data_IF_535674402654
#
_entry.id   IF_535674402654
#
_cell.length_a   1.000
_cell.length_b   1.000
_cell.length_c   1.000
_cell.angle_alpha   90.00
_cell.angle_beta   90.00
_cell.angle_gamma   90.00
#
_symmetry.space_group_name_H-M   'P 1'
#
loop_
_entity.id
_entity.type
_entity.pdbx_description
1 polymer ?
#
# COMPACT_ATOMS: atom_id res chain seq x y z
N UNK A 1 53.90 -84.69 57.00
CA UNK A 1 54.79 -84.60 55.28
C UNK A 1 53.88 -84.94 54.24
N UNK A 2 52.90 -84.53 54.29
CA UNK A 2 52.33 -84.48 53.07
C UNK A 2 51.50 -83.32 52.20
N UNK A 3 52.10 -82.18 51.45
CA UNK A 3 51.55 -81.14 51.13
C UNK A 3 50.26 -81.22 49.95
N UNK A 4 49.13 -80.75 50.32
CA UNK A 4 48.05 -80.62 49.83
C UNK A 4 47.86 -79.61 49.13
N UNK A 5 47.97 -78.83 48.12
CA UNK A 5 47.63 -77.86 47.19
C UNK A 5 46.03 -77.65 47.06
N UNK A 6 45.55 -77.17 47.56
CA UNK A 6 43.84 -76.68 47.14
C UNK A 6 44.07 -75.92 45.95
N UNK A 7 42.89 -76.07 45.02
CA UNK A 7 42.97 -74.97 43.65
C UNK A 7 41.34 -74.37 43.81
N UNK A 8 41.52 -73.19 44.00
CA UNK A 8 40.20 -71.99 43.63
C UNK A 8 39.95 -71.83 42.56
N UNK A 9 38.74 -71.81 42.34
CA UNK A 9 38.31 -71.58 40.73
C UNK A 9 37.98 -69.81 40.36
N UNK A 10 38.99 -69.22 38.67
CA UNK A 10 38.73 -68.72 38.81
C UNK A 10 36.70 -68.03 38.28
N UNK A 11 36.21 -67.31 38.90
CA UNK A 11 35.22 -67.02 37.88
C UNK A 11 35.27 -65.75 36.87
N UNK A 12 34.82 -65.89 35.92
CA UNK A 12 34.98 -65.17 35.14
C UNK A 12 33.55 -63.56 34.74
N UNK A 13 34.12 -62.90 35.34
CA UNK A 13 32.65 -61.90 35.51
C UNK A 13 32.59 -61.29 34.28
N UNK A 14 31.92 -61.96 33.15
CA UNK A 14 31.39 -61.02 32.08
C UNK A 14 30.73 -59.67 32.25
N UNK A 15 31.73 -58.63 32.07
CA UNK A 15 30.83 -57.31 32.12
C UNK A 15 30.12 -57.45 30.32
N UNK A 16 28.65 -56.35 30.76
CA UNK A 16 28.02 -56.33 29.47
C UNK A 16 27.87 -54.71 30.02
N UNK A 17 28.62 -54.38 28.63
CA UNK A 17 28.70 -53.33 28.37
C UNK A 17 27.37 -52.85 27.45
N UNK A 18 26.34 -52.04 28.23
CA UNK A 18 25.23 -51.12 27.63
C UNK A 18 25.66 -50.14 26.77
N UNK A 19 25.81 -50.38 25.80
CA UNK A 19 26.12 -48.82 25.52
C UNK A 19 24.80 -48.06 24.81
N UNK A 20 24.20 -47.10 25.44
CA UNK A 20 23.11 -46.24 24.97
C UNK A 20 23.46 -45.32 23.87
N UNK A 21 22.90 -45.66 22.81
CA UNK A 21 22.69 -45.06 21.47
C UNK A 21 21.47 -43.80 22.04
N UNK A 22 21.77 -42.98 22.18
CA UNK A 22 21.27 -41.85 22.79
C UNK A 22 21.06 -40.96 20.85
N UNK A 23 20.14 -41.51 20.37
CA UNK A 23 19.83 -40.86 18.75
C UNK A 23 19.12 -39.83 19.05
N UNK A 24 19.92 -38.57 18.92
CA UNK A 24 19.50 -37.11 19.31
C UNK A 24 18.69 -36.98 17.57
N UNK A 25 17.48 -36.55 17.30
CA UNK A 25 16.39 -36.63 16.86
C UNK A 25 16.99 -34.60 16.81
N UNK A 26 17.82 -34.25 16.13
CA UNK A 26 18.12 -32.99 15.30
C UNK A 26 16.87 -32.64 14.42
N UNK A 27 15.89 -31.72 15.21
CA UNK A 27 14.87 -31.37 14.38
C UNK A 27 15.38 -30.21 13.97
N UNK A 28 15.64 -30.26 12.87
CA UNK A 28 16.43 -29.10 11.58
C UNK A 28 15.15 -28.07 11.47
N UNK A 29 15.10 -27.15 12.54
CA UNK A 29 14.11 -26.16 12.61
C UNK A 29 14.38 -25.31 10.83
N UNK A 30 13.25 -25.80 9.78
CA UNK A 30 13.93 -24.83 8.83
C UNK A 30 13.31 -23.41 9.16
N UNK A 31 14.63 -22.91 9.32
CA UNK A 31 14.48 -21.27 9.28
C UNK A 31 14.00 -20.66 7.82
N UNK A 32 13.04 -20.76 7.42
CA UNK A 32 11.67 -20.01 6.72
C UNK A 32 13.15 -18.63 6.13
N UNK A 33 13.40 -18.70 4.60
CA UNK A 33 14.55 -17.10 4.70
C UNK A 33 13.35 -16.14 4.69
N UNK A 34 13.94 -15.29 5.41
CA UNK A 34 13.12 -13.44 5.32
C UNK A 34 12.62 -12.67 3.51
N UNK A 35 11.45 -12.51 4.06
CA UNK A 35 10.67 -11.97 3.13
C UNK A 35 12.31 -10.52 2.26
N UNK A 36 12.38 -10.07 1.15
CA UNK A 36 12.70 -9.22 1.08
C UNK A 36 12.97 -7.68 1.53
N UNK A 37 13.76 -6.98 1.56
CA UNK A 37 13.88 -5.53 2.41
C UNK A 37 12.64 -4.57 1.86
N UNK A 38 11.62 -3.92 2.47
CA UNK A 38 10.95 -2.65 1.93
C UNK A 38 11.66 -1.72 0.45
N UNK A 39 13.45 -1.65 0.99
CA UNK A 39 13.86 -0.88 -0.37
C UNK A 39 13.86 -2.02 -1.65
N UNK A 40 13.88 -3.26 -1.58
CA UNK A 40 14.11 -4.01 -2.10
C UNK A 40 12.80 -4.15 -3.18
N UNK A 41 12.18 -4.48 -2.75
CA UNK A 41 10.55 -4.47 -2.94
C UNK A 41 10.28 -3.04 -3.73
N UNK A 42 10.65 -1.98 -3.02
CA UNK A 42 10.30 -0.38 -3.56
C UNK A 42 10.69 -0.22 -4.87
N UNK A 43 12.28 -1.04 -4.89
CA UNK A 43 13.09 -0.71 -6.25
C UNK A 43 12.37 -1.95 -7.65
N UNK A 44 11.42 -2.63 -7.80
CA UNK A 44 10.68 -3.69 -7.95
C UNK A 44 9.06 -3.27 -8.77
N UNK A 45 8.39 -2.43 -7.54
CA UNK A 45 6.81 -1.92 -7.22
C UNK A 45 6.41 -0.84 -8.69
N UNK A 46 7.31 -0.16 -9.57
CA UNK A 46 7.36 0.39 -10.33
C UNK A 46 5.94 0.96 -10.37
N UNK A 47 5.57 1.37 -11.41
CA UNK A 47 3.99 2.48 -11.61
C UNK A 47 3.33 1.83 -11.07
N UNK A 48 1.97 2.16 -9.96
CA UNK A 48 1.12 1.20 -9.86
C UNK A 48 -0.43 1.86 -10.16
N UNK A 49 -1.35 1.06 -10.02
CA UNK A 49 -3.03 1.47 -10.15
C UNK A 49 -3.95 0.82 -8.73
N UNK A 50 -4.65 1.87 -8.35
CA UNK A 50 -6.06 1.61 -8.15
C UNK A 50 -7.05 0.84 -8.46
N UNK A 51 -7.38 -0.29 -7.47
CA UNK A 51 -8.49 -0.68 -8.33
C UNK A 51 -9.72 -0.05 -7.18
N UNK A 52 -10.40 1.17 -7.57
CA UNK A 52 -10.91 2.60 -6.43
C UNK A 52 -12.63 1.87 -6.89
N UNK A 53 -13.25 2.43 -6.12
CA UNK A 53 -14.32 2.29 -6.04
C UNK A 53 -15.23 0.90 -6.16
N UNK A 54 -14.58 -0.10 -5.87
CA UNK A 54 -14.80 -1.64 -6.15
C UNK A 54 -14.95 -2.23 -4.27
N UNK A 55 -13.78 -2.62 -4.15
CA UNK A 55 -13.92 -3.70 -2.81
C UNK A 55 -13.97 -2.49 -1.85
N UNK A 56 -13.90 -1.94 -1.71
CA UNK A 56 -14.19 -0.74 -0.38
C UNK A 56 -15.49 0.13 -0.83
N UNK A 57 -16.45 0.03 -1.72
CA UNK A 57 -17.62 0.21 -2.00
C UNK A 57 -18.28 -0.10 -0.69
N UNK A 58 -19.39 0.60 -0.01
CA UNK A 58 -19.85 0.36 1.21
C UNK A 58 -21.25 -0.39 0.81
N UNK A 59 -21.93 -1.62 1.23
CA UNK A 59 -21.20 -2.63 1.91
C UNK A 59 -21.20 -3.85 0.34
N UNK A 60 -20.16 -4.30 -0.05
CA UNK A 60 -20.19 -4.37 -1.95
C UNK A 60 -19.18 -4.18 -2.62
N UNK A 61 -18.79 -5.15 -3.15
CA UNK A 61 -18.38 -5.04 -4.50
C UNK A 61 -18.49 -3.98 -5.53
N UNK A 62 -19.70 -3.99 -5.43
CA UNK A 62 -20.38 -3.34 -6.95
C UNK A 62 -21.44 -2.40 -6.15
N UNK A 63 -21.18 -1.63 -5.03
CA UNK A 63 -22.30 -1.06 -4.43
C UNK A 63 -22.34 0.36 -5.40
N UNK A 64 -21.17 0.49 -5.41
CA UNK A 64 -20.70 1.97 -6.44
C UNK A 64 -20.60 2.15 -7.70
N UNK A 65 -21.24 0.98 -8.47
CA UNK A 65 -21.71 0.70 -9.98
C UNK A 65 -20.21 -0.06 -10.47
N UNK A 66 -19.14 -0.26 -9.81
CA UNK A 66 -18.65 -1.45 -10.52
C UNK A 66 -18.74 -3.30 -10.71
N UNK A 67 -18.11 -3.46 -12.04
CA UNK A 67 -18.43 -4.73 -12.01
C UNK A 67 -17.69 -5.54 -11.17
N UNK A 68 -18.16 -7.17 -11.31
CA UNK A 68 -16.78 -7.86 -10.30
C UNK A 68 -15.57 -7.84 -11.30
N UNK A 69 -14.55 -7.52 -10.52
CA UNK A 69 -13.50 -7.47 -10.62
C UNK A 69 -12.66 -8.98 -11.50
N UNK A 70 -12.93 -9.29 -12.66
CA UNK A 70 -12.01 -10.34 -13.31
C UNK A 70 -10.65 -10.52 -13.61
N UNK A 71 -10.09 -11.53 -13.63
CA UNK A 71 -8.56 -11.69 -14.23
C UNK A 71 -8.63 -11.00 -15.53
N UNK A 72 -9.26 -11.00 -16.55
CA UNK A 72 -9.05 -10.20 -17.58
C UNK A 72 -8.41 -8.72 -17.30
N UNK A 73 -9.52 -8.06 -16.59
CA UNK A 73 -9.01 -6.68 -16.59
C UNK A 73 -7.43 -6.40 -15.17
N UNK A 74 -7.13 -7.25 -14.59
CA UNK A 74 -6.35 -7.56 -14.23
C UNK A 74 -4.94 -7.61 -15.23
N UNK A 75 -5.35 -8.76 -16.02
CA UNK A 75 -4.20 -9.10 -17.12
C UNK A 75 -4.09 -7.49 -18.21
N UNK A 76 -5.07 -7.15 -18.36
CA UNK A 76 -4.97 -5.87 -18.88
C UNK A 76 -4.21 -4.46 -18.31
N UNK A 77 -3.89 -4.53 -17.04
CA UNK A 77 -3.75 -3.61 -15.89
C UNK A 77 -2.14 -3.63 -16.11
N UNK A 78 -1.56 -5.03 -16.24
CA UNK A 78 -0.38 -4.96 -16.54
C UNK A 78 0.25 -5.05 -17.47
N UNK A 79 -1.07 -5.44 -18.74
CA UNK A 79 -0.31 -5.39 -19.92
C UNK A 79 -0.09 -3.80 -20.82
N UNK A 80 -1.02 -2.93 -20.14
CA UNK A 80 -0.70 -1.37 -19.95
C UNK A 80 0.48 -0.96 -19.28
N UNK A 81 1.23 -1.51 -18.64
CA UNK A 81 3.06 -1.97 -17.88
C UNK A 81 2.64 -1.24 -16.58
N UNK A 82 1.37 -1.31 -15.44
CA UNK A 82 1.24 -1.33 -14.36
C UNK A 82 1.61 -2.08 -13.96
N UNK A 83 2.98 -2.25 -12.48
CA UNK A 83 3.39 -3.55 -11.92
C UNK A 83 3.09 -3.84 -10.10
N UNK A 84 1.97 -2.42 -10.00
CA UNK A 84 1.13 -2.64 -8.72
C UNK A 84 -0.06 -2.37 -8.61
N UNK A 85 -0.43 -3.00 -7.90
CA UNK A 85 -2.37 -2.91 -7.26
C UNK A 85 -2.19 -2.82 -6.36
N UNK A 86 -2.61 -1.90 -6.19
CA UNK A 86 -3.86 -0.83 -4.69
C UNK A 86 -4.67 -1.58 -4.62
N UNK A 87 -5.56 -2.34 -3.64
CA UNK A 87 -6.51 -2.87 -2.96
C UNK A 87 -6.97 -2.05 -2.20
N UNK A 88 -7.99 -0.95 -2.61
CA UNK A 88 -9.06 -0.73 -1.35
C UNK A 88 -9.48 -1.59 -0.89
N UNK A 89 -9.91 -1.76 -0.06
CA UNK A 89 -10.76 -2.65 0.84
C UNK A 89 -11.86 -2.20 2.17
N UNK A 90 -13.19 -2.63 2.04
CA UNK A 90 -13.69 -2.76 3.59
C UNK A 90 -14.14 -3.49 4.07
N UNK A 91 -13.62 -3.78 5.11
CA UNK A 91 -13.99 -4.66 6.12
C UNK A 91 -14.68 -5.05 7.17
N UNK A 92 -15.27 -3.38 8.03
CA UNK A 92 -15.63 -3.38 9.12
C UNK A 92 -17.54 -3.92 8.27
N UNK A 93 -17.69 -3.35 7.11
CA UNK A 93 -19.21 -3.81 6.40
C UNK A 93 -19.21 -5.13 5.92
N UNK A 94 -18.57 -5.95 6.34
CA UNK A 94 -18.40 -7.38 5.98
C UNK A 94 -17.54 -8.31 7.46
N UNK A 95 -18.41 -7.53 8.45
CA UNK A 95 -17.83 -8.57 9.45
C UNK A 95 -19.21 -8.18 10.71
N UNK A 96 -19.27 -9.18 11.80
CA UNK A 96 -19.53 -8.53 12.68
C UNK A 96 -18.96 -8.02 13.66
N UNK A 97 -19.82 -6.83 13.75
CA UNK A 97 -19.18 -5.45 14.00
C UNK A 97 -18.70 -5.59 16.05
N UNK A 98 -19.65 -6.73 16.54
CA UNK A 98 -19.91 -6.86 17.82
C UNK A 98 -18.46 -8.12 18.10
N UNK A 99 -18.63 -8.89 17.27
CA UNK A 99 -17.24 -9.87 17.58
C UNK A 99 -15.94 -9.39 16.82
N UNK A 100 -16.29 -8.88 15.95
CA UNK A 100 -14.90 -8.38 14.93
C UNK A 100 -14.68 -9.60 14.38
N UNK A 101 -15.68 -10.69 13.78
CA UNK A 101 -15.09 -11.35 13.03
C UNK A 101 -15.76 -11.12 11.51
N UNK A 102 -14.10 -11.44 10.58
CA UNK A 102 -14.71 -10.67 8.97
C UNK A 102 -15.43 -12.27 8.28
N UNK A 103 -16.21 -11.59 7.48
CA UNK A 103 -17.40 -12.49 6.66
C UNK A 103 -16.26 -13.56 5.82
N UNK A 104 -16.65 -14.86 6.21
CA UNK A 104 -15.48 -15.71 5.55
C UNK A 104 -15.30 -16.04 3.44
N UNK A 105 -17.01 -15.30 3.37
CA UNK A 105 -17.11 -15.54 1.73
C UNK A 105 -16.33 -14.12 1.24
N UNK A 106 -16.22 -12.82 2.29
CA UNK A 106 -15.68 -11.75 1.85
C UNK A 106 -14.63 -11.62 1.60
N UNK A 107 -13.53 -12.00 2.91
CA UNK A 107 -12.25 -12.49 2.64
C UNK A 107 -11.75 -13.75 1.79
N UNK A 108 -12.46 -14.43 1.55
CA UNK A 108 -12.41 -15.67 0.50
C UNK A 108 -12.55 -14.57 -1.07
N UNK A 109 -13.08 -13.75 -1.34
CA UNK A 109 -13.43 -12.79 -2.62
C UNK A 109 -12.20 -11.67 -2.53
N UNK A 110 -11.49 -11.42 -1.48
CA UNK A 110 -10.99 -10.40 -1.36
C UNK A 110 -9.72 -11.44 -2.04
N UNK A 111 -9.05 -12.40 -1.43
CA UNK A 111 -8.24 -13.33 -1.86
C UNK A 111 -7.99 -13.74 -3.33
N UNK A 112 -9.17 -14.11 -4.29
CA UNK A 112 -9.51 -14.07 -5.23
C UNK A 112 -8.91 -12.94 -6.29
N UNK A 113 -9.16 -11.76 -5.67
CA UNK A 113 -8.86 -10.63 -6.79
C UNK A 113 -7.36 -10.47 -6.17
N UNK A 114 -6.78 -11.19 -5.37
CA UNK A 114 -5.32 -10.96 -4.97
C UNK A 114 -4.38 -11.70 -5.69
N UNK A 115 -5.17 -13.03 -5.81
CA UNK A 115 -4.55 -14.32 -6.48
C UNK A 115 -4.59 -13.54 -7.91
N UNK A 116 -5.38 -12.96 -8.96
CA UNK A 116 -5.40 -12.77 -9.96
C UNK A 116 -4.08 -11.62 -10.54
N UNK A 117 -3.52 -11.14 -9.03
CA UNK A 117 -2.78 -9.85 -9.30
C UNK A 117 -1.35 -10.60 -9.58
N UNK A 118 -1.59 -11.70 -8.44
CA UNK A 118 0.27 -12.40 -8.10
C UNK A 118 0.23 -13.31 -9.58
N UNK A 119 -0.51 -13.75 -9.91
CA UNK A 119 -0.45 -14.94 -11.36
C UNK A 119 0.12 -14.26 -12.38
N UNK A 120 -0.25 -12.54 -11.98
CA UNK A 120 0.21 -11.70 -12.82
C UNK A 120 1.61 -11.28 -12.91
N UNK A 121 2.44 -11.54 -11.66
CA UNK A 121 3.53 -11.36 -11.19
C UNK A 121 3.95 -9.87 -10.90
N UNK A 122 2.49 -9.22 -10.16
CA UNK A 122 2.69 -8.03 -9.32
C UNK A 122 2.24 -7.77 -7.95
N UNK A 123 3.06 -6.93 -7.72
CA UNK A 123 3.09 -6.61 -6.43
C UNK A 123 1.32 -5.92 -6.04
N UNK A 124 1.13 -6.61 -4.86
CA UNK A 124 -0.11 -6.24 -4.50
C UNK A 124 -0.36 -5.54 -2.85
N UNK A 125 -1.16 -4.02 -2.75
CA UNK A 125 -1.37 -3.34 -1.28
C UNK A 125 -2.39 -4.10 -1.13
N UNK A 126 -2.81 -4.40 0.33
CA UNK A 126 -3.92 -4.93 0.56
C UNK A 126 -4.45 -3.88 1.99
N UNK A 127 -5.18 -3.29 1.65
CA UNK A 127 -5.68 -1.87 2.89
C UNK A 127 -6.54 -1.79 3.71
N UNK A 128 -6.75 -1.21 4.65
CA UNK A 128 -8.08 -1.02 5.23
C UNK A 128 -8.34 0.40 5.21
N UNK A 129 -9.64 0.42 3.98
CA UNK A 129 -9.65 1.72 3.92
C UNK A 129 -10.83 2.60 4.17
N UNK A 130 -10.98 3.35 4.15
CA UNK A 130 -12.46 4.64 4.69
C UNK A 130 -13.52 3.83 5.88
N UNK A 131 -13.94 3.01 5.07
CA UNK A 131 -14.94 1.46 6.08
C UNK A 131 -15.85 2.11 7.06
N UNK A 132 -16.12 3.08 6.47
CA UNK A 132 -17.50 3.97 7.51
C UNK A 132 -16.90 4.98 8.23
N UNK A 133 -15.50 5.06 8.21
CA UNK A 133 -14.40 6.17 8.90
C UNK A 133 -14.01 5.51 10.28
N UNK A 134 -14.74 4.01 10.66
CA UNK A 134 -14.58 3.24 11.81
C UNK A 134 -12.98 3.50 12.83
N UNK A 135 -11.93 3.81 11.47
CA UNK A 135 -11.02 4.35 11.70
C UNK A 135 -10.41 5.49 11.98
N UNK A 136 -10.74 6.02 10.75
CA UNK A 136 -10.30 7.23 9.70
C UNK A 136 -10.92 8.57 10.66
N UNK A 137 -12.43 8.34 10.95
CA UNK A 137 -12.58 9.44 12.30
C UNK A 137 -12.37 9.62 13.08
N UNK A 138 -11.74 8.72 13.90
CA UNK A 138 -11.83 8.56 15.24
C UNK A 138 -10.14 8.19 15.85
N UNK A 139 -9.25 8.85 14.95
CA UNK A 139 -7.97 9.12 15.73
C UNK A 139 -7.64 10.32 16.39
N UNK A 140 -8.67 9.52 17.86
CA UNK A 140 -8.77 10.25 18.95
C UNK A 140 -8.92 9.99 20.18
N UNK A 141 -8.09 10.23 21.75
CA UNK A 141 -8.24 9.51 22.52
C UNK A 141 -9.26 8.68 23.45
N UNK A 142 -10.91 9.11 23.21
CA UNK A 142 -11.62 8.92 23.46
C UNK A 142 -12.19 7.30 22.33
N UNK A 143 -11.78 7.23 21.39
CA UNK A 143 -11.86 5.91 20.85
C UNK A 143 -10.53 4.95 20.38
N UNK A 144 -9.50 5.86 21.20
CA UNK A 144 -8.22 4.84 21.09
C UNK A 144 -7.92 3.26 21.24
N UNK A 145 -8.75 3.28 22.66
CA UNK A 145 -8.95 1.91 22.73
C UNK A 145 -9.73 0.79 22.19
N UNK A 146 -10.79 0.92 21.88
CA UNK A 146 -11.86 0.80 20.90
C UNK A 146 -11.44 0.54 19.43
N UNK A 147 -10.47 1.26 18.90
CA UNK A 147 -9.96 1.05 17.26
C UNK A 147 -8.75 0.62 17.62
N UNK A 148 -7.57 0.34 18.27
CA UNK A 148 -7.22 -0.37 18.38
C UNK A 148 -7.50 -2.02 18.60
N UNK A 149 -7.86 -1.80 19.75
CA UNK A 149 -9.09 -3.41 20.06
C UNK A 149 -9.53 -4.22 18.53
N UNK A 150 -10.42 -3.34 17.50
CA UNK A 150 -10.78 -3.47 16.13
C UNK A 150 -9.72 -3.63 15.32
N UNK A 151 -8.67 -3.08 15.42
CA UNK A 151 -7.40 -3.29 14.76
C UNK A 151 -6.65 -4.59 14.52
N UNK A 152 -6.35 -4.57 15.90
CA UNK A 152 -5.42 -5.83 15.80
C UNK A 152 -6.41 -7.42 15.57
N UNK A 153 -8.00 -7.09 15.65
CA UNK A 153 -8.72 -8.50 15.59
C UNK A 153 -8.58 -8.56 14.12
N UNK A 154 -9.12 -7.35 13.72
CA UNK A 154 -8.97 -7.67 11.61
C UNK A 154 -7.64 -7.61 11.72
N UNK A 155 -6.65 -7.07 11.55
CA UNK A 155 -5.22 -7.59 11.03
C UNK A 155 -5.01 -9.22 11.04
N UNK A 156 -5.14 -9.45 12.83
CA UNK A 156 -4.76 -10.47 12.77
C UNK A 156 -5.72 -11.79 12.55
N UNK A 157 -7.08 -11.69 11.62
CA UNK A 157 -7.27 -12.90 11.09
C UNK A 157 -6.98 -12.65 9.42
N UNK A 158 -7.15 -11.11 9.10
CA UNK A 158 -6.13 -10.59 7.80
C UNK A 158 -4.70 -11.42 7.22
N UNK A 159 -4.08 -11.40 8.51
CA UNK A 159 -2.77 -11.69 8.47
C UNK A 159 -2.15 -13.23 8.09
N UNK A 160 -3.37 -13.90 9.23
CA UNK A 160 -3.15 -15.41 9.11
C UNK A 160 -3.61 -16.04 8.13
N UNK A 161 -5.19 -15.27 7.25
CA UNK A 161 -5.39 -15.56 5.91
C UNK A 161 -4.49 -15.62 4.82
N UNK A 162 -3.66 -14.80 4.80
CA UNK A 162 -3.00 -14.35 3.92
C UNK A 162 -1.02 -14.59 4.35
N UNK A 163 -0.63 -15.24 4.85
CA UNK A 163 0.64 -15.54 6.12
C UNK A 163 1.68 -16.15 4.91
N UNK A 164 1.12 -16.94 3.97
CA UNK A 164 1.82 -17.75 3.22
C UNK A 164 1.94 -17.15 1.64
N UNK A 165 1.59 -15.97 1.21
CA UNK A 165 2.44 -15.09 0.51
C UNK A 165 3.54 -14.87 0.82
N UNK A 166 3.78 -14.57 -0.50
CA UNK A 166 5.51 -14.09 -0.91
C UNK A 166 5.46 -12.26 -0.70
N UNK A 167 6.74 -11.83 -0.89
CA UNK A 167 6.98 -10.57 -1.21
C UNK A 167 5.81 -9.69 -2.34
N UNK A 168 5.56 -10.13 -2.90
CA UNK A 168 4.66 -9.46 -3.73
C UNK A 168 3.62 -9.07 -3.22
N UNK A 169 2.65 -9.69 -1.60
CA UNK A 169 1.64 -8.72 -1.15
C UNK A 169 2.20 -8.25 -0.08
N UNK A 170 1.94 -7.27 0.00
CA UNK A 170 2.05 -6.20 0.98
C UNK A 170 0.46 -5.51 2.00
N UNK A 171 1.56 -5.13 3.08
CA UNK A 171 -0.14 -5.14 4.26
C UNK A 171 0.12 -3.27 4.14
N UNK A 172 -1.07 -2.58 3.80
CA UNK A 172 -1.40 -1.09 4.74
C UNK A 172 -3.00 -1.08 5.50
N UNK A 173 -1.79 -0.45 6.59
CA UNK A 173 -2.57 -0.69 7.71
C UNK A 173 -3.81 0.45 8.15
N UNK A 174 -3.87 1.44 7.07
CA UNK A 174 -5.31 2.10 6.91
C UNK A 174 -5.05 2.93 6.07
N UNK A 175 -6.10 3.55 6.03
CA UNK A 175 -6.19 4.89 4.43
C UNK A 175 -5.91 6.04 4.73
N UNK A 176 -6.44 7.22 4.86
CA UNK A 176 -6.72 8.29 5.65
C UNK A 176 -6.58 9.10 6.99
N UNK A 177 -6.38 8.68 7.98
CA UNK A 177 -6.67 8.90 9.23
C UNK A 177 -6.76 9.80 9.33
N UNK A 178 -7.22 10.99 9.83
CA UNK A 178 -7.64 12.25 10.05
C UNK A 178 -7.05 12.60 11.55
N UNK A 179 -5.67 13.26 11.46
CA UNK A 179 -5.29 14.15 11.97
C UNK A 179 -4.40 15.19 11.60
N UNK A 180 -4.75 16.48 12.39
CA UNK A 180 -4.29 17.97 12.60
C UNK A 180 -3.46 17.97 13.41
N UNK A 181 -2.77 17.62 14.30
CA UNK A 181 -2.20 17.92 15.47
C UNK A 181 -1.06 16.79 15.80
N UNK A 182 -0.30 17.53 16.76
CA UNK A 182 0.34 16.39 17.32
C UNK A 182 0.14 15.40 18.52
N UNK A 183 -1.09 15.91 19.29
CA UNK A 183 -1.70 14.98 19.89
C UNK A 183 -2.70 13.42 19.22
N UNK A 184 -3.27 13.81 17.89
CA UNK A 184 -3.71 13.26 17.13
C UNK A 184 -2.68 12.02 16.41
N UNK A 185 -1.55 12.80 16.05
CA UNK A 185 -0.37 11.96 15.32
C UNK A 185 -0.09 11.01 16.81
N UNK A 186 0.04 11.22 18.03
CA UNK A 186 0.20 10.26 19.20
C UNK A 186 -0.89 9.11 18.87
N UNK A 187 -1.67 9.09 19.22
CA UNK A 187 -2.94 8.58 18.86
C UNK A 187 -2.49 7.46 17.76
N UNK A 188 -2.64 8.43 16.40
CA UNK A 188 -2.27 7.45 15.34
C UNK A 188 -1.02 6.38 15.48
N UNK A 189 0.02 7.44 15.98
CA UNK A 189 0.88 6.00 16.19
C UNK A 189 0.61 4.53 17.18
N UNK A 190 -0.05 4.63 17.98
CA UNK A 190 -0.49 3.49 18.49
C UNK A 190 -1.83 2.60 17.60
N UNK A 191 -1.95 3.13 16.75
CA UNK A 191 -2.64 2.52 15.48
C UNK A 191 -1.76 1.48 15.08
N UNK A 192 -0.47 2.49 14.19
CA UNK A 192 0.37 1.72 13.66
C UNK A 192 1.25 0.42 14.35
N UNK A 193 1.08 0.61 15.42
CA UNK A 193 2.03 -0.13 16.51
C UNK A 193 0.83 -1.67 16.29
N UNK A 194 -0.46 -0.88 16.41
CA UNK A 194 -1.30 -2.17 17.00
C UNK A 194 -1.75 -3.11 15.94
N UNK A 195 -1.67 -2.33 14.13
CA UNK A 195 -1.11 -3.15 13.33
C UNK A 195 0.21 -3.93 13.08
N UNK A 196 1.01 -3.25 13.03
CA UNK A 196 2.51 -3.81 13.52
C UNK A 196 2.33 -5.15 13.95
N UNK A 197 2.30 -5.04 15.09
CA UNK A 197 1.80 -6.37 16.47
C UNK A 197 1.24 -7.33 16.11
N UNK A 198 0.02 -7.03 16.13
CA UNK A 198 -1.25 -7.62 15.22
C UNK A 198 -0.53 -8.61 13.63
N UNK A 199 -0.10 -8.08 12.63
CA UNK A 199 0.39 -8.88 11.81
C UNK A 199 2.22 -9.79 12.14
N UNK A 200 2.51 -9.25 12.84
CA UNK A 200 4.22 -9.98 13.01
C UNK A 200 3.49 -10.87 14.05
N UNK A 201 2.24 -10.97 15.03
CA UNK A 201 2.51 -11.86 15.77
C UNK A 201 1.88 -13.25 15.30
N UNK A 202 1.49 -13.10 13.99
CA UNK A 202 1.07 -14.54 13.15
C UNK A 202 1.89 -15.07 12.19
N UNK A 203 3.21 -14.87 12.45
CA UNK A 203 4.24 -15.99 11.85
C UNK A 203 4.23 -15.84 10.61
N UNK A 204 5.00 -16.71 10.04
CA UNK A 204 5.02 -17.05 8.59
C UNK A 204 6.08 -16.13 8.20
N UNK A 205 5.61 -15.80 6.80
CA UNK A 205 6.30 -14.46 5.80
C UNK A 205 5.37 -13.69 6.67
N UNK A 206 4.09 -13.38 7.50
CA UNK A 206 4.50 -12.09 7.94
C UNK A 206 5.31 -11.88 9.05
N UNK A 207 6.35 -12.65 9.76
CA UNK A 207 7.40 -12.15 10.67
C UNK A 207 8.38 -11.28 9.61
N UNK A 208 8.09 -11.10 8.31
CA UNK A 208 9.43 -10.02 7.59
C UNK A 208 8.77 -9.46 6.46
N UNK A 209 6.94 -9.50 6.25
CA UNK A 209 6.56 -8.89 4.92
C UNK A 209 6.68 -7.09 5.59
N UNK A 210 7.02 -6.53 4.47
CA UNK A 210 6.58 -5.35 4.52
C UNK A 210 5.29 -4.91 4.31
N UNK A 211 5.29 -3.84 5.74
CA UNK A 211 4.01 -3.03 5.81
C UNK A 211 4.04 -1.63 5.60
N UNK A 212 3.06 -0.94 5.64
CA UNK A 212 3.19 0.44 5.03
C UNK A 212 1.99 0.86 5.73
N UNK A 213 2.46 2.01 6.44
CA UNK A 213 1.81 3.36 7.56
C UNK A 213 1.56 4.20 6.69
N UNK A 214 0.58 5.04 7.24
CA UNK A 214 -0.12 6.19 6.45
C UNK A 214 0.65 7.25 6.81
N UNK A 215 0.93 8.56 6.42
CA UNK A 215 0.99 9.94 6.98
C UNK A 215 -0.51 10.47 7.77
N UNK A 216 -0.12 11.55 8.28
CA UNK A 216 -1.44 11.72 8.92
C UNK A 216 -2.28 12.75 7.85
N UNK A 217 -3.20 12.17 7.66
CA UNK A 217 -4.29 12.47 7.06
C UNK A 217 -4.04 12.07 5.29
N UNK A 218 -2.93 11.40 5.08
CA UNK A 218 -2.27 11.11 4.32
C UNK A 218 -1.76 12.20 3.24
N UNK A 219 -1.43 13.50 4.06
CA UNK A 219 -0.87 14.90 3.90
C UNK A 219 0.33 14.93 3.93
N UNK A 220 0.68 15.63 2.59
CA UNK A 220 2.50 15.57 2.37
C UNK A 220 2.47 16.37 3.55
N UNK A 221 1.73 18.09 3.43
CA UNK A 221 2.40 18.88 4.56
C UNK A 221 2.39 18.34 5.73
N UNK A 222 1.15 17.98 6.36
CA UNK A 222 0.91 17.81 8.33
C UNK A 222 1.76 16.44 8.10
N UNK A 223 2.48 15.43 6.99
CA UNK A 223 3.36 14.54 7.34
C UNK A 223 4.74 14.71 7.62
N UNK A 224 5.14 16.00 7.11
CA UNK A 224 6.19 16.57 7.20
C UNK A 224 6.55 16.95 8.43
N UNK A 225 4.71 17.76 9.18
CA UNK A 225 4.75 18.31 10.07
C UNK A 225 4.71 17.47 11.50
N UNK A 226 3.88 16.62 11.23
CA UNK A 226 3.71 15.92 12.38
C UNK A 226 4.31 14.75 12.61
N UNK A 227 4.79 13.72 11.19
CA UNK A 227 5.58 12.44 11.71
C UNK A 227 6.46 12.65 11.73
N UNK A 228 7.05 13.25 13.42
CA UNK A 228 8.19 12.90 13.34
C UNK A 228 9.12 11.75 14.30
N UNK A 229 8.12 10.64 14.55
CA UNK A 229 8.47 9.78 14.98
C UNK A 229 7.99 8.48 14.27
N UNK A 230 8.73 7.30 14.01
CA UNK A 230 7.69 5.91 13.60
C UNK A 230 7.86 5.12 14.22
N UNK A 231 6.33 4.04 14.32
CA UNK A 231 6.03 3.15 15.21
C UNK A 231 7.27 2.50 14.86
N UNK A 232 7.65 1.38 15.56
CA UNK A 232 8.45 -0.13 15.90
C UNK A 232 8.35 -1.17 15.43
N UNK A 233 9.33 -1.27 14.54
CA UNK A 233 9.08 -2.87 14.19
C UNK A 233 10.24 -3.50 14.67
N UNK A 234 10.41 -4.68 14.92
CA UNK A 234 11.54 -5.52 15.75
C UNK A 234 12.75 -6.28 14.44
N UNK A 235 11.55 -6.00 13.26
CA UNK A 235 12.27 -6.22 11.75
C UNK A 235 12.74 -5.21 11.17
N UNK A 236 13.87 -4.81 11.52
CA UNK A 236 14.50 -3.99 10.33
C UNK A 236 13.85 -3.90 8.98
N UNK A 237 14.02 -2.91 8.35
CA UNK A 237 13.65 -2.18 6.72
C UNK A 237 12.58 -2.91 6.13
N UNK A 238 10.96 -2.63 6.90
CA UNK A 238 10.30 -3.47 6.89
C UNK A 238 8.73 -2.72 6.56
N UNK A 239 9.34 -1.33 6.20
CA UNK A 239 8.35 -0.34 6.89
C UNK A 239 8.34 0.77 5.37
N UNK A 240 7.15 0.60 5.07
CA UNK A 240 7.70 1.68 3.31
C UNK A 240 6.56 2.97 4.25
N UNK A 241 6.56 4.28 3.92
CA UNK A 241 5.40 5.33 4.27
C UNK A 241 4.69 5.54 2.92
N UNK A 242 3.17 6.04 3.78
CA UNK A 242 2.27 6.56 2.22
C UNK A 242 2.13 7.61 2.44
N UNK A 243 1.89 8.34 1.56
CA UNK A 243 1.23 10.00 1.70
C UNK A 243 0.22 9.50 -0.17
N UNK A 244 -1.03 11.04 0.03
CA UNK A 244 -2.01 11.17 -1.18
C UNK A 244 -1.45 12.16 -1.70
N UNK A 245 -1.73 12.50 -2.99
CA UNK A 245 -1.51 13.60 -3.92
C UNK A 245 -2.70 14.33 -4.84
N UNK A 246 -3.31 14.86 -3.86
CA UNK A 246 -4.19 15.64 -5.13
C UNK A 246 -4.65 17.10 -4.62
N UNK A 247 -2.92 17.46 -5.32
CA UNK A 247 -3.18 19.06 -5.39
C UNK A 247 -2.93 19.43 -6.68
N UNK A 248 -3.49 20.52 -7.53
CA UNK A 248 -4.16 21.38 -6.57
C UNK A 248 -5.79 20.83 -6.23
N UNK A 249 -6.52 21.01 -5.69
CA UNK A 249 -7.77 20.27 -4.91
C UNK A 249 -8.95 20.76 -5.98
N UNK A 250 -8.51 22.02 -6.17
CA UNK A 250 -9.49 22.48 -7.47
C UNK A 250 -9.83 21.94 -8.86
N UNK A 251 -8.14 21.54 -9.35
CA UNK A 251 -7.78 20.68 -10.49
C UNK A 251 -8.17 19.63 -10.54
N UNK A 252 -8.14 18.39 -9.39
CA UNK A 252 -7.87 17.47 -9.18
C UNK A 252 -9.27 16.53 -8.19
N UNK A 253 -10.06 17.63 -7.41
CA UNK A 253 -10.96 16.79 -6.97
C UNK A 253 -12.41 17.89 -7.12
N UNK A 254 -12.77 19.13 -7.38
CA UNK A 254 -13.28 19.66 -7.27
C UNK A 254 -14.34 19.68 -8.20
N UNK A 255 -15.61 19.28 -8.22
CA UNK A 255 -16.80 19.29 -8.84
C UNK A 255 -17.62 20.15 -9.38
N UNK A 256 -17.51 20.93 -8.68
CA UNK A 256 -18.29 22.63 -8.99
C UNK A 256 -17.40 23.70 -7.99
N UNK A 257 -17.84 25.03 -8.58
CA UNK A 257 -16.78 26.06 -8.09
C UNK A 257 -17.42 26.43 -6.65
N UNK A 258 -16.90 26.61 -5.69
CA UNK A 258 -17.42 26.77 -4.51
C UNK A 258 -17.47 28.42 -4.24
N UNK A 259 -17.69 29.00 -2.92
CA UNK A 259 -17.35 30.39 -2.57
C UNK A 259 -15.85 31.06 -1.93
N UNK A 260 -15.00 29.43 -1.82
CA UNK A 260 -13.76 29.59 -1.54
C UNK A 260 -12.93 29.50 -2.75
N UNK A 261 -13.38 29.35 -4.04
CA UNK A 261 -12.61 28.87 -5.10
C UNK A 261 -12.87 28.48 -6.35
N UNK A 262 -12.45 28.43 -7.28
CA UNK A 262 -13.22 27.68 -8.35
C UNK A 262 -12.37 26.81 -9.06
N UNK A 263 -12.95 25.89 -9.95
CA UNK A 263 -12.53 24.81 -10.64
C UNK A 263 -11.31 25.35 -11.40
N UNK A 264 -10.39 24.37 -11.14
CA UNK A 264 -9.33 24.92 -12.40
C UNK A 264 -9.51 23.85 -14.02
N UNK A 265 -9.15 23.94 -14.97
CA UNK A 265 -9.54 23.36 -16.07
C UNK A 265 -7.98 23.67 -16.72
N UNK A 266 -6.66 23.96 -16.87
CA UNK A 266 -5.84 23.90 -17.16
C UNK A 266 -5.01 24.02 -16.15
N UNK A 267 -3.65 22.94 -16.32
CA UNK A 267 -2.72 22.71 -15.47
C UNK A 267 -1.23 23.01 -16.13
N UNK A 268 0.07 23.01 -15.59
CA UNK A 268 0.83 23.23 -16.30
C UNK A 268 0.99 24.67 -16.74
N UNK A 269 2.06 25.12 -16.31
CA UNK A 269 2.78 26.73 -17.00
C UNK A 269 2.37 26.85 -18.88
N UNK A 270 2.66 25.85 -19.62
CA UNK A 270 2.56 25.64 -21.02
C UNK A 270 1.49 25.41 -21.11
N UNK A 271 0.42 24.88 -20.39
CA UNK A 271 -0.92 24.77 -20.75
C UNK A 271 -2.14 25.71 -20.33
N UNK A 272 -1.77 27.04 -20.26
CA UNK A 272 -2.55 27.91 -19.15
C UNK A 272 -3.60 28.22 -20.88
N UNK A 273 -4.35 28.73 -20.31
CA UNK A 273 -5.27 29.69 -21.46
C UNK A 273 -5.29 31.02 -21.53
N UNK A 274 -4.93 31.09 -22.67
CA UNK A 274 -4.89 32.65 -23.04
C UNK A 274 -6.26 33.57 -22.79
N UNK A 275 -7.48 32.81 -22.88
CA UNK A 275 -8.98 33.45 -23.40
C UNK A 275 -9.82 32.75 -21.93
N UNK A 276 -9.70 32.24 -21.12
CA UNK A 276 -10.35 31.02 -20.18
C UNK A 276 -9.54 31.95 -18.80
N UNK A 277 -8.82 32.57 -18.91
CA UNK A 277 -7.44 32.67 -17.88
C UNK A 277 -7.93 31.92 -16.21
N UNK A 278 -9.36 32.25 -15.81
CA UNK A 278 -9.53 32.43 -14.35
C UNK A 278 -10.17 30.64 -14.80
N UNK A 279 -9.90 29.70 -15.37
CA UNK A 279 -9.23 28.43 -15.09
C UNK A 279 -8.12 28.00 -15.23
N UNK A 280 -7.32 28.85 -15.32
CA UNK A 280 -6.12 28.36 -15.16
C UNK A 280 -5.89 27.79 -13.54
N UNK A 281 -4.74 27.28 -13.68
CA UNK A 281 -4.11 26.41 -11.88
C UNK A 281 -3.24 28.22 -11.58
N UNK A 282 -3.32 28.30 -10.45
CA UNK A 282 -2.70 29.47 -9.50
C UNK A 282 -2.09 29.15 -8.30
N UNK A 283 -1.77 27.84 -8.08
CA UNK A 283 -1.17 26.90 -6.89
C UNK A 283 -0.93 25.50 -7.37
N UNK A 284 -0.05 25.13 -6.38
CA UNK A 284 -0.01 23.40 -7.17
C UNK A 284 0.49 23.18 -8.43
N UNK A 285 1.01 23.44 -9.08
CA UNK A 285 1.51 23.48 -10.32
C UNK A 285 2.92 22.90 -9.96
N UNK A 286 4.08 22.66 -11.05
CA UNK A 286 5.19 21.75 -11.18
C UNK A 286 6.07 22.38 -9.94
N UNK A 287 6.29 23.52 -9.81
CA UNK A 287 6.94 24.00 -8.58
C UNK A 287 6.40 23.10 -7.41
N UNK A 288 5.34 23.17 -7.25
CA UNK A 288 4.78 22.59 -5.81
C UNK A 288 4.92 21.13 -5.35
N UNK A 289 4.95 20.30 -6.79
CA UNK A 289 5.27 19.07 -7.05
C UNK A 289 6.84 18.77 -6.47
N UNK A 290 7.39 19.56 -7.20
CA UNK A 290 9.02 19.30 -6.58
C UNK A 290 9.29 19.50 -4.99
N UNK A 291 8.28 20.64 -5.17
CA UNK A 291 8.50 21.15 -3.22
C UNK A 291 8.19 19.88 -2.66
N UNK A 292 6.65 19.40 -2.58
CA UNK A 292 6.46 18.43 -2.26
C UNK A 292 6.78 16.99 -1.98
N UNK A 293 7.34 16.43 -3.16
CA UNK A 293 7.78 15.33 -3.69
C UNK A 293 9.35 15.26 -2.33
N UNK A 294 10.09 16.49 -2.57
CA UNK A 294 11.47 16.69 -1.91
C UNK A 294 11.25 16.50 -0.52
N UNK A 295 10.00 17.05 0.34
CA UNK A 295 9.72 17.14 1.45
C UNK A 295 10.08 15.28 1.99
N UNK A 296 9.23 14.61 1.15
CA UNK A 296 8.59 13.23 1.25
C UNK A 296 10.14 12.58 0.96
N UNK A 297 11.00 12.75 0.06
CA UNK A 297 12.53 12.40 -0.30
C UNK A 297 12.95 12.39 0.83
N UNK A 298 13.88 13.95 1.52
CA UNK A 298 14.31 14.63 2.85
C UNK A 298 14.05 13.26 4.20
N UNK A 299 12.85 13.29 4.19
CA UNK A 299 12.03 13.16 5.62
C UNK A 299 12.16 11.49 5.68
N UNK A 300 12.10 10.96 4.17
CA UNK A 300 12.22 8.78 4.68
C UNK A 300 12.98 8.46 3.25
N UNK A 301 12.81 8.49 2.43
CA UNK A 301 13.51 7.83 0.92
C UNK A 301 15.36 8.37 1.40
N UNK A 302 15.98 9.55 1.94
CA UNK A 302 17.08 9.77 2.31
C UNK A 302 17.68 9.31 3.49
N UNK A 303 16.53 8.55 4.19
CA UNK A 303 16.70 7.66 5.42
C UNK A 303 16.43 5.95 5.28
N UNK A 304 16.21 5.49 4.13
CA UNK A 304 16.21 4.47 3.52
C UNK A 304 14.92 4.20 3.70
N UNK A 305 13.65 4.85 4.34
CA UNK A 305 12.74 4.42 4.29
C UNK A 305 11.64 4.79 2.73
N UNK A 306 11.30 3.91 1.93
CA UNK A 306 10.43 4.18 0.69
C UNK A 306 9.24 4.76 1.10
N UNK A 307 9.01 5.47 0.13
CA UNK A 307 7.27 5.95 0.51
C UNK A 307 6.59 5.88 -1.35
N UNK A 308 5.46 5.37 -0.88
CA UNK A 308 4.69 5.40 -1.98
C UNK A 308 3.67 6.87 -2.00
N UNK A 309 3.05 7.39 -3.15
CA UNK A 309 1.99 8.15 -3.38
C UNK A 309 1.24 7.17 -3.94
N UNK A 310 0.22 6.79 -2.47
CA UNK A 310 -0.86 5.78 -2.65
C UNK A 310 -2.38 5.80 -3.48
N UNK A 311 -2.28 7.23 -3.84
CA UNK A 311 -3.40 7.80 -4.36
C UNK A 311 -2.87 9.76 -5.06
N UNK A 312 -3.05 9.60 -6.43
CA UNK A 312 -2.71 10.92 -7.14
C UNK A 312 -4.24 10.86 -7.76
N UNK A 313 -4.84 11.62 -8.76
CA UNK A 313 -5.64 11.44 -10.35
C UNK A 313 -6.20 13.13 -10.64
N UNK A 314 -6.28 13.22 -11.79
CA UNK A 314 -7.17 14.55 -12.36
C UNK A 314 -8.06 13.96 -13.16
N UNK A 315 -9.32 14.33 -13.46
CA UNK A 315 -10.35 14.11 -14.20
C UNK A 315 -10.21 15.21 -15.20
N UNK A 316 -10.25 14.46 -16.96
CA UNK A 316 -10.76 15.53 -18.01
C UNK A 316 -12.08 15.90 -17.79
N UNK A 317 -12.59 17.20 -17.89
CA UNK A 317 -13.66 17.77 -17.94
C UNK A 317 -14.31 17.52 -18.86
N UNK A 318 -15.76 17.88 -19.07
CA UNK A 318 -16.90 18.00 -20.17
C UNK A 318 -16.95 19.51 -20.58
N UNK A 319 -16.42 20.17 -21.30
CA UNK A 319 -16.57 21.47 -21.51
C UNK A 319 -17.44 22.18 -22.37
N UNK A 320 -17.34 23.19 -22.05
CA UNK A 320 -18.08 24.39 -23.31
C UNK A 320 -17.60 25.66 -23.08
N UNK A 321 -17.37 26.02 -24.92
CA UNK A 321 -16.94 27.21 -25.40
C UNK A 321 -17.22 28.38 -24.35
N UNK A 322 -16.71 29.42 -23.55
CA UNK A 322 -15.41 29.61 -23.96
C UNK A 322 -13.75 28.37 -23.70
N UNK A 323 -14.36 27.90 -22.90
CA UNK A 323 -13.03 27.22 -22.35
C UNK A 323 -12.71 25.73 -23.63
N UNK A 324 -11.61 25.15 -23.49
CA UNK A 324 -11.01 24.83 -24.39
C UNK A 324 -11.11 23.57 -24.30
N UNK A 325 -11.06 22.50 -24.61
CA UNK A 325 -11.66 20.76 -24.24
C UNK A 325 -10.21 20.28 -24.56
N UNK A 326 -9.40 20.78 -25.71
CA UNK A 326 -8.14 19.79 -25.90
C UNK A 326 -7.21 20.50 -25.08
N UNK A 327 -7.16 21.26 -24.64
CA UNK A 327 -6.31 21.94 -23.95
C UNK A 327 -6.71 21.80 -22.36
N UNK A 328 -7.88 21.14 -21.73
CA UNK A 328 -7.99 20.91 -20.44
C UNK A 328 -7.47 19.38 -20.82
N UNK A 329 -7.94 18.46 -21.64
CA UNK A 329 -7.07 17.12 -22.27
C UNK A 329 -5.30 17.06 -21.91
N UNK A 330 -5.09 18.05 -22.53
CA UNK A 330 -3.70 18.39 -22.77
C UNK A 330 -3.02 18.42 -21.09
N UNK A 331 -4.11 19.24 -20.69
CA UNK A 331 -3.27 19.44 -18.93
C UNK A 331 -3.40 18.59 -18.56
N UNK A 332 -4.35 17.61 -17.94
CA UNK A 332 -4.60 16.40 -17.15
C UNK A 332 -3.52 15.56 -17.63
N UNK A 333 -3.05 15.26 -19.02
CA UNK A 333 -1.95 13.99 -19.77
C UNK A 333 -0.94 14.31 -18.72
N UNK A 334 -0.66 15.80 -19.03
CA UNK A 334 0.60 16.86 -18.84
C UNK A 334 0.67 16.28 -17.40
N UNK A 335 -0.34 16.08 -16.20
CA UNK A 335 -0.38 16.26 -14.71
C UNK A 335 -0.49 15.26 -14.54
N UNK A 336 -0.99 14.12 -14.92
CA UNK A 336 -0.30 12.72 -14.75
C UNK A 336 1.26 12.09 -15.19
N UNK A 337 1.90 12.83 -16.40
CA UNK A 337 3.40 12.40 -16.63
C UNK A 337 4.40 12.96 -15.66
N UNK A 338 4.16 14.65 -15.27
CA UNK A 338 4.71 15.49 -14.58
C UNK A 338 4.67 14.47 -13.00
N UNK A 339 3.43 13.92 -12.62
CA UNK A 339 3.56 13.54 -11.38
C UNK A 339 4.13 12.06 -11.07
N UNK A 340 4.10 11.40 -12.58
CA UNK A 340 4.71 10.24 -12.22
C UNK A 340 6.33 10.51 -12.46
N UNK A 341 6.82 11.38 -13.36
CA UNK A 341 8.09 11.27 -13.29
C UNK A 341 8.74 11.97 -12.63
N UNK A 342 8.03 13.08 -11.62
CA UNK A 342 8.78 13.41 -10.66
C UNK A 342 9.20 12.70 -9.50
N UNK A 343 7.67 12.12 -9.20
CA UNK A 343 7.79 10.79 -7.59
C UNK A 343 8.94 9.96 -8.24
N UNK A 344 9.00 9.12 -9.34
CA UNK A 344 9.90 8.38 -9.45
C UNK A 344 11.76 9.28 -9.58
N UNK A 345 11.63 9.90 -9.83
CA UNK A 345 12.64 10.71 -10.15
C UNK A 345 13.51 11.09 -8.20
N UNK A 346 12.53 11.53 -7.57
CA UNK A 346 13.26 11.20 -6.13
C UNK A 346 12.58 10.58 -5.10
N UNK A 347 12.37 8.52 -6.13
CA UNK A 347 12.62 7.48 -4.93
C UNK A 347 11.03 7.29 -4.66
N UNK A 348 10.46 7.97 -5.33
CA UNK A 348 8.91 7.75 -4.74
C UNK A 348 8.33 6.58 -5.59
N UNK A 349 7.01 5.71 -4.97
CA UNK A 349 6.70 4.90 -6.38
C UNK A 349 4.73 5.44 -6.09
N UNK A 350 4.79 6.03 -7.49
CA UNK A 350 3.29 6.63 -7.85
C UNK A 350 2.44 5.69 -8.37
N UNK A 351 1.34 5.43 -7.48
CA UNK A 351 -0.07 4.52 -7.84
C UNK A 351 -1.42 5.31 -8.21
N UNK A 352 -1.53 5.66 -9.24
CA UNK A 352 -2.59 6.39 -9.69
C UNK A 352 -4.17 5.87 -8.86
N UNK A 353 -4.57 6.62 -9.06
CA UNK A 353 -6.01 6.13 -8.59
C UNK A 353 -7.09 6.45 -9.44
N UNK A 354 -7.94 5.00 -9.68
CA UNK A 354 -8.97 4.77 -10.90
C UNK A 354 -10.20 3.97 -10.13
N UNK A 355 -11.43 4.69 -10.82
CA UNK A 355 -12.63 4.42 -10.64
C UNK A 355 -13.80 3.80 -11.84
N UNK A 356 -14.82 3.42 -11.83
CA UNK A 356 -15.70 2.85 -12.77
C UNK A 356 -15.48 3.96 -13.85
N UNK A 357 -15.19 3.62 -15.36
CA UNK A 357 -15.53 4.65 -16.23
C UNK A 357 -14.46 5.44 -16.26
N UNK A 358 -13.13 5.37 -15.58
CA UNK A 358 -12.11 6.29 -15.51
C UNK A 358 -11.11 5.66 -16.80
N UNK A 359 -10.23 4.73 -16.34
CA UNK A 359 -8.63 4.40 -17.30
C UNK A 359 -8.99 3.20 -17.83
N UNK A 360 -10.00 2.33 -17.59
CA UNK A 360 -10.28 0.85 -17.35
C UNK A 360 -11.81 0.66 -17.71
N UNK A 361 -12.17 -0.17 -18.45
CA UNK A 361 -13.41 -0.60 -18.51
C UNK A 361 -13.33 -1.88 -17.73
N UNK A 362 -14.51 -1.98 -16.44
CA UNK A 362 -14.07 -2.88 -15.27
C UNK A 362 -14.47 -4.64 -16.24
N UNK A 363 -15.52 -4.43 -16.78
CA UNK A 363 -16.39 -5.48 -17.31
C UNK A 363 -15.01 -6.28 -18.67
N UNK A 364 -14.41 -5.21 -19.47
CA UNK A 364 -14.24 -5.98 -20.68
C UNK A 364 -12.35 -5.79 -20.26
N UNK A 365 -11.54 -5.14 -19.26
CA UNK A 365 -10.17 -4.35 -19.45
C UNK A 365 -10.30 -3.42 -20.49
N UNK A 366 -10.56 -3.32 -21.50
CA UNK A 366 -10.29 -1.99 -21.93
C UNK A 366 -9.80 -1.20 -21.59
N UNK A 367 -8.77 -0.24 -21.96
CA UNK A 367 -8.41 1.12 -21.78
C UNK A 367 -9.41 2.07 -22.50
N UNK A 368 -10.19 3.06 -21.74
CA UNK A 368 -10.72 4.18 -21.31
C UNK A 368 -10.26 5.29 -22.16
N UNK A 369 -9.06 5.63 -21.53
CA UNK A 369 -8.42 7.09 -21.88
C UNK A 369 -6.65 6.17 -21.81
N UNK A 370 -6.82 6.27 -23.07
CA UNK A 370 -5.45 6.02 -23.71
C UNK A 370 -4.15 7.02 -23.47
N UNK A 371 -5.01 8.36 -23.72
CA UNK A 371 -4.01 9.79 -23.51
C UNK A 371 -3.06 9.47 -22.20
N UNK A 372 -4.51 9.26 -21.00
CA UNK A 372 -3.64 8.96 -19.70
C UNK A 372 -2.76 7.91 -19.17
N UNK A 373 -3.13 6.96 -19.90
CA UNK A 373 -2.22 5.70 -19.77
C UNK A 373 -0.69 5.83 -20.06
N UNK A 374 -0.95 6.27 -21.41
CA UNK A 374 0.44 6.74 -22.20
C UNK A 374 1.33 7.70 -21.31
N UNK A 375 0.32 8.72 -20.92
CA UNK A 375 1.06 9.74 -20.24
C UNK A 375 1.82 8.91 -18.92
N UNK A 376 0.90 8.47 -18.58
CA UNK A 376 1.74 7.88 -17.18
C UNK A 376 3.08 7.31 -17.27
N UNK A 377 2.88 6.11 -17.76
CA UNK A 377 4.36 5.37 -18.63
C UNK A 377 5.28 6.11 -19.44
N UNK A 378 5.14 7.43 -19.86
CA UNK A 378 6.19 8.21 -20.49
C UNK A 378 6.48 9.07 -19.13
N UNK A 379 5.98 9.88 -18.05
CA UNK A 379 6.31 9.68 -17.13
C UNK A 379 7.05 8.51 -16.17
N UNK A 380 7.11 7.42 -16.21
CA UNK A 380 8.22 6.74 -15.69
C UNK A 380 9.02 6.40 -16.52
N UNK A 381 8.97 6.29 -17.74
CA UNK A 381 10.30 6.28 -18.76
C UNK A 381 11.42 7.36 -18.74
N UNK A 382 10.64 8.90 -18.86
CA UNK A 382 11.25 10.05 -18.42
C UNK A 382 12.23 9.77 -17.16
N UNK A 383 11.69 9.16 -16.07
CA UNK A 383 12.46 9.91 -15.01
C UNK A 383 13.55 8.69 -14.53
N UNK A 384 13.34 7.13 -15.42
CA UNK A 384 14.37 6.34 -15.62
C UNK A 384 15.65 7.04 -16.46
N UNK A 385 15.53 7.70 -17.26
CA UNK A 385 16.39 7.92 -18.47
C UNK A 385 17.04 9.15 -17.60
N UNK A 386 16.95 9.72 -16.68
CA UNK A 386 17.50 10.97 -15.68
C UNK A 386 18.63 10.12 -14.68
N UNK A 387 17.87 8.92 -14.25
CA UNK A 387 18.61 8.09 -13.19
C UNK A 387 19.44 7.49 -13.84
N UNK A 388 19.62 7.36 -15.01
CA UNK A 388 20.58 6.41 -16.03
C UNK A 388 21.74 7.55 -16.07
N UNK A 389 21.86 8.70 -15.83
CA UNK A 389 23.08 9.88 -16.14
C UNK A 389 23.45 10.32 -14.64
N UNK A 390 22.98 9.63 -13.18
CA UNK A 390 23.78 9.83 -12.24
C UNK A 390 24.81 8.69 -11.73
#
# INVERSE_FOLDING_TARGET
MENKFTLLPRFFKRGLLFVIFVSGIIMSASVKAQLPTAQHIAGKMGVGWNLGNTLEAICGENAWGAEHTSQQLIDSVKAAGFNTIRLPVSWFCHSDTTAGVIDKDWIARVKEVVDYCIKDDMYVILNMHWDKGWLENRVNKANQKIVNKRQRLYWTQIANYFKDYDEHLLFAGANEPSVHDAFGMSVLLTYHQTFIDAVRATGGNNSSRTLIIQGPSTDIDETNKLMNTMPVDKIADRIIAEVHYYTPFQFCLLDRDANWGKMFYYWGKDNHSTTDTVRNATSGEESDVEKNFGKMKTMFVDKGIPVIIGEFAAGKRKLSPPSDQALNSASVEYYYKYVVKSAISKGLIPICWDVPMGLFDRSTGAILDKGIVDAIMQGAKDASAVSAYK
#
